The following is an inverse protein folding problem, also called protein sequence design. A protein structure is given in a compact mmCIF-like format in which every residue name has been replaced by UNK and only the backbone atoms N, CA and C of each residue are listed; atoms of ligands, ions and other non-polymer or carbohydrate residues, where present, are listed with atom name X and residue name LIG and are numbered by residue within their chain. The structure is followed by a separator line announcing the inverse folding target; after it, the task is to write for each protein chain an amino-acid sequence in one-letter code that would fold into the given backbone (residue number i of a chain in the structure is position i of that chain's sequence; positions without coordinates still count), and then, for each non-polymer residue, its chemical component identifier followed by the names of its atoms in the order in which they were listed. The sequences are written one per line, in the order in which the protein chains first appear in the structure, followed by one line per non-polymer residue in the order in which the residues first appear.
data_IF_788710301064
#
_entry.id   IF_788710301064
#
_cell.length_a   1.000
_cell.length_b   1.000
_cell.length_c   1.000
_cell.angle_alpha   90.00
_cell.angle_beta   90.00
_cell.angle_gamma   90.00
#
_symmetry.space_group_name_H-M   'P 1'
#
loop_
_entity.id
_entity.type
_entity.pdbx_description
1 polymer ?
#
# COMPACT_ATOMS: atom_id res chain seq x y z
N UNK A 1 -6.93 9.40 13.33
CA UNK A 1 -7.39 9.96 11.85
C UNK A 1 -8.51 9.08 11.49
N UNK A 2 -9.65 9.75 10.09
CA UNK A 2 -10.13 9.12 9.55
C UNK A 2 -9.57 7.98 8.30
N UNK A 3 -9.83 6.43 8.48
CA UNK A 3 -9.27 5.84 7.32
C UNK A 3 -9.49 6.89 6.01
N UNK A 4 -8.37 6.46 4.80
CA UNK A 4 -8.78 7.25 3.58
C UNK A 4 -8.46 5.91 2.85
N UNK A 5 -9.75 6.02 1.50
CA UNK A 5 -9.48 4.93 0.61
C UNK A 5 -9.00 5.85 -1.06
N UNK A 6 -8.32 5.13 -1.29
CA UNK A 6 -7.78 5.50 -2.68
C UNK A 6 -7.53 3.88 -3.71
N UNK A 7 -7.34 4.53 -5.61
CA UNK A 7 -7.18 3.53 -6.06
C UNK A 7 -5.68 3.73 -6.21
N UNK A 8 -4.86 2.70 -6.29
CA UNK A 8 -3.66 2.24 -6.85
C UNK A 8 -3.66 2.82 -8.56
N UNK A 9 -2.74 4.08 -8.53
CA UNK A 9 -2.75 3.61 -9.91
C UNK A 9 -1.71 3.95 -10.79
N UNK A 10 -0.57 3.25 -10.22
CA UNK A 10 1.07 3.42 -9.98
C UNK A 10 1.89 2.67 -9.04
N UNK A 11 2.62 1.77 -9.29
CA UNK A 11 4.09 1.81 -8.14
C UNK A 11 5.17 1.34 -8.71
N UNK A 12 5.77 2.22 -7.83
CA UNK A 12 7.43 2.52 -8.62
C UNK A 12 8.05 1.98 -7.89
N UNK A 13 9.51 2.13 -7.84
CA UNK A 13 10.62 1.56 -7.04
C UNK A 13 10.81 0.12 -7.78
N UNK A 14 12.17 -1.04 -7.65
CA UNK A 14 12.21 -2.05 -8.56
C UNK A 14 12.08 -3.14 -8.58
N UNK A 15 11.68 -3.58 -9.82
CA UNK A 15 10.80 -4.77 -9.80
C UNK A 15 11.15 -6.21 -9.01
N UNK A 16 11.95 -6.17 -7.79
CA UNK A 16 11.42 -6.80 -6.99
C UNK A 16 10.82 -6.04 -5.95
N UNK A 17 10.74 -4.89 -5.85
CA UNK A 17 9.68 -4.21 -4.68
C UNK A 17 8.17 -4.28 -5.15
N UNK A 18 7.97 -3.90 -7.09
CA UNK A 18 6.87 -3.94 -7.07
C UNK A 18 6.16 -5.76 -6.55
N UNK A 19 7.19 -6.77 -6.88
CA UNK A 19 6.86 -8.37 -6.77
C UNK A 19 5.81 -8.65 -5.55
N UNK A 20 7.50 -7.31 -4.72
CA UNK A 20 6.53 -7.87 -3.07
C UNK A 20 5.01 -7.25 -2.68
N UNK A 21 5.65 -6.06 -3.46
CA UNK A 21 3.86 -5.73 -3.13
C UNK A 21 2.66 -6.22 -3.97
N UNK A 22 2.99 -6.51 -5.21
CA UNK A 22 1.62 -7.33 -6.16
C UNK A 22 1.34 -8.00 -5.35
N UNK A 23 2.03 -9.03 -4.76
CA UNK A 23 2.45 -10.47 -3.69
C UNK A 23 1.68 -10.27 -3.03
N UNK A 24 1.20 -9.25 -2.32
CA UNK A 24 0.46 -9.01 -1.10
C UNK A 24 -1.21 -8.13 -1.84
N UNK A 25 -0.95 -7.95 -2.65
CA UNK A 25 -2.15 -7.61 -3.47
C UNK A 25 -2.25 -5.98 -3.85
N UNK A 26 -1.06 -5.39 -3.97
CA UNK A 26 -1.19 -3.68 -4.12
C UNK A 26 -1.21 -4.22 -5.64
N UNK A 27 -1.79 -4.05 -6.54
CA UNK A 27 -1.52 -3.80 -7.92
C UNK A 27 -2.67 -2.75 -7.93
N UNK A 28 -2.28 -2.39 -9.74
CA UNK A 28 -2.81 -1.06 -9.79
C UNK A 28 -4.19 -1.40 -10.35
N UNK A 29 -4.89 -0.49 -10.15
CA UNK A 29 -6.68 -0.61 -9.78
C UNK A 29 -7.29 -1.07 -8.93
N UNK A 30 -6.01 -1.64 -7.48
CA UNK A 30 -6.96 -2.03 -6.20
C UNK A 30 -7.31 -0.67 -5.50
N UNK A 31 -8.27 -0.85 -4.73
CA UNK A 31 -8.52 0.11 -3.64
C UNK A 31 -7.75 -0.27 -2.29
N UNK A 32 -7.31 0.55 -1.70
CA UNK A 32 -6.64 0.70 -0.92
C UNK A 32 -6.72 1.16 0.40
N UNK A 33 -7.21 0.56 1.55
CA UNK A 33 -7.56 1.72 2.63
C UNK A 33 -6.59 2.10 3.83
N UNK A 34 -6.01 3.34 3.61
CA UNK A 34 -5.54 3.75 5.02
C UNK A 34 -5.54 3.56 6.17
N UNK A 35 -5.55 2.72 7.32
CA UNK A 35 -5.96 2.78 8.69
C UNK A 35 -5.36 3.74 9.38
N UNK A 36 -3.88 3.42 9.23
CA UNK A 36 -3.28 4.34 10.67
C UNK A 36 -1.37 4.15 9.83
N UNK A 37 -1.08 5.53 10.52
CA UNK A 37 0.46 5.70 10.26
C UNK A 37 0.99 6.28 11.73
N UNK A 38 1.83 5.13 11.40
CA UNK A 38 2.73 4.95 12.87
C UNK A 38 4.40 5.21 12.72
N UNK A 39 5.43 6.14 13.26
CA UNK A 39 6.79 5.80 12.98
C UNK A 39 7.43 5.84 11.85
N UNK A 40 7.57 4.58 11.35
CA UNK A 40 7.92 4.24 10.40
C UNK A 40 7.01 3.20 9.16
N UNK A 41 5.80 3.28 9.75
CA UNK A 41 5.30 2.25 9.28
C UNK A 41 3.15 2.78 8.83
N UNK A 42 2.89 2.17 7.92
CA UNK A 42 1.65 2.22 7.86
C UNK A 42 0.83 1.35 7.31
N UNK A 43 -0.30 0.89 8.15
CA UNK A 43 -1.12 -0.08 8.14
C UNK A 43 -2.48 0.21 7.07
N UNK A 44 -2.44 -0.72 6.28
CA UNK A 44 -3.87 -0.58 5.08
C UNK A 44 -4.27 -1.50 5.05
N UNK A 45 -5.96 -1.74 5.02
CA UNK A 45 -6.60 -2.71 4.18
C UNK A 45 -6.48 -2.76 2.49
N UNK A 46 -6.27 -4.05 2.30
CA UNK A 46 -6.23 -4.48 0.74
C UNK A 46 -7.45 -5.43 0.82
N UNK A 47 -8.55 -4.95 -0.10
CA UNK A 47 -9.36 -6.14 -0.07
C UNK A 47 -10.07 -6.85 1.31
N UNK A 48 -9.37 -7.73 1.61
CA UNK A 48 -10.23 -8.39 3.03
C UNK A 48 -8.85 -8.51 3.95
N UNK A 49 -7.40 -8.11 3.65
CA UNK A 49 -6.20 -8.27 4.42
C UNK A 49 -6.08 -6.33 4.88
N UNK A 50 -5.87 -6.81 6.15
CA UNK A 50 -4.97 -5.69 6.48
C UNK A 50 -3.40 -6.36 6.67
N UNK A 51 -2.91 -5.27 6.11
CA UNK A 51 -1.05 -5.16 6.17
C UNK A 51 -0.24 -4.11 6.81
N UNK A 52 0.50 -4.41 7.37
CA UNK A 52 1.26 -3.08 7.42
C UNK A 52 2.57 -3.41 6.88
N UNK A 53 3.09 -2.20 6.11
CA UNK A 53 4.25 -1.99 5.31
C UNK A 53 4.82 -0.83 5.90
N UNK A 54 6.35 -0.24 5.77
CA UNK A 54 7.36 0.51 6.18
C UNK A 54 7.22 1.73 5.03
N UNK A 55 7.11 2.87 5.87
CA UNK A 55 6.90 3.65 5.04
C UNK A 55 7.62 4.20 3.48
N UNK A 56 8.63 3.65 3.56
CA UNK A 56 9.40 3.06 2.69
C UNK A 56 9.02 2.80 1.48
N UNK A 57 8.46 1.38 1.41
CA UNK A 57 7.81 0.58 0.95
C UNK A 57 6.35 1.58 0.16
N UNK A 58 5.18 2.20 1.28
CA UNK A 58 4.31 2.63 1.03
C UNK A 58 4.37 3.78 -0.20
N UNK A 59 5.58 4.77 0.42
CA UNK A 59 6.38 5.51 -0.64
C UNK A 59 5.56 5.37 -2.33
N UNK A 60 6.19 3.98 -2.70
CA UNK A 60 6.53 3.65 -3.95
C UNK A 60 4.93 3.62 -4.62
N UNK A 61 3.81 3.56 -3.80
CA UNK A 61 2.44 2.99 -3.88
C UNK A 61 2.08 4.48 -4.34
N UNK A 62 1.30 4.85 -5.79
CA UNK A 62 0.99 6.02 -6.18
C UNK A 62 -0.42 5.66 -6.39
N UNK A 63 -1.33 6.95 -6.08
CA UNK A 63 -2.60 6.90 -5.81
C UNK A 63 -3.30 8.21 -6.24
#
# INVERSE_FOLDING_TARGET
GEAETATITSIGGKEETRRFLENLGFVVGAIVTVISKTGGNVIVNIKESRVAIGSDMASKIMV
#
